data_IF_226940215962
#
_entry.id   IF_226940215962
#
_cell.length_a   1.000
_cell.length_b   1.000
_cell.length_c   1.000
_cell.angle_alpha   90.00
_cell.angle_beta   90.00
_cell.angle_gamma   90.00
#
_symmetry.space_group_name_H-M   'P 1'
#
loop_
_entity.id
_entity.type
_entity.pdbx_description
1 polymer ?
#
# COMPACT_ATOMS: atom_id res chain seq x y z
N UNK A 1 -15.10 -4.81 -20.00
CA UNK A 1 -14.45 -3.26 -20.07
C UNK A 1 -15.02 -2.61 -18.98
N UNK A 2 -15.85 -2.62 -18.75
CA UNK A 2 -16.28 -1.72 -17.34
C UNK A 2 -15.79 -2.14 -16.10
N UNK A 3 -15.49 -3.22 -16.00
CA UNK A 3 -15.26 -3.86 -14.56
C UNK A 3 -13.52 -3.67 -14.37
N UNK A 4 -12.29 -3.78 -15.88
CA UNK A 4 -10.96 -3.18 -15.77
C UNK A 4 -11.24 -2.06 -15.52
N UNK A 5 -11.53 -1.21 -15.81
CA UNK A 5 -11.49 0.52 -15.92
C UNK A 5 -11.97 0.51 -14.29
N UNK A 6 -12.54 0.06 -13.91
CA UNK A 6 -13.66 0.11 -12.20
C UNK A 6 -11.83 -0.30 -11.47
N UNK A 7 -11.66 -1.77 -11.53
CA UNK A 7 -10.26 -2.47 -10.73
C UNK A 7 -8.97 -0.97 -10.85
N UNK A 8 -8.76 -0.85 -12.49
CA UNK A 8 -8.00 0.28 -12.38
C UNK A 8 -8.21 2.06 -11.59
N UNK A 9 -8.93 2.18 -11.50
CA UNK A 9 -9.86 3.43 -11.03
C UNK A 9 -9.63 3.17 -8.98
N UNK A 10 -10.01 1.78 -8.93
CA UNK A 10 -9.47 1.40 -7.23
C UNK A 10 -7.91 1.84 -7.24
N UNK A 11 -7.33 0.85 -8.06
CA UNK A 11 -5.62 0.62 -7.79
C UNK A 11 -5.14 2.26 -7.50
N UNK A 12 -5.78 3.17 -8.44
CA UNK A 12 -4.93 4.83 -8.70
C UNK A 12 -5.40 5.71 -7.27
N UNK A 13 -6.97 5.08 -7.09
CA UNK A 13 -7.07 5.67 -5.50
C UNK A 13 -6.10 5.47 -4.24
N UNK A 14 -6.07 3.94 -4.39
CA UNK A 14 -5.41 3.23 -3.14
C UNK A 14 -3.86 4.25 -3.32
N UNK A 15 -3.41 4.09 -4.64
CA UNK A 15 -1.87 4.64 -4.91
C UNK A 15 -1.88 6.15 -4.38
N UNK A 16 -2.96 7.37 -4.71
CA UNK A 16 -3.26 7.79 -4.49
C UNK A 16 -3.43 8.44 -2.94
N UNK A 17 -4.14 7.92 -2.09
CA UNK A 17 -4.22 7.84 -0.71
C UNK A 17 -2.77 7.08 0.39
N UNK A 18 -1.68 6.31 -0.58
CA UNK A 18 -0.84 6.02 -0.03
C UNK A 18 0.30 6.76 0.49
N UNK A 19 0.25 7.52 -1.36
CA UNK A 19 1.12 8.92 -1.33
C UNK A 19 0.96 10.07 -0.97
N UNK A 20 -0.48 10.45 -0.22
CA UNK A 20 -0.79 11.30 0.92
C UNK A 20 -0.48 11.07 2.18
N UNK A 21 -0.55 9.87 2.56
CA UNK A 21 0.19 9.21 3.96
C UNK A 21 1.35 9.17 3.88
N UNK A 22 2.68 8.61 3.11
CA UNK A 22 3.66 8.81 3.11
C UNK A 22 4.46 10.08 3.09
N UNK A 23 3.60 11.10 2.28
CA UNK A 23 3.63 12.21 2.81
C UNK A 23 3.61 13.16 3.73
N UNK A 24 2.50 12.67 4.52
CA UNK A 24 1.86 13.12 5.66
C UNK A 24 3.08 12.90 6.99
N UNK A 25 3.75 11.72 6.76
CA UNK A 25 4.45 11.00 7.59
C UNK A 25 5.94 11.47 7.75
N UNK A 26 6.49 11.48 6.45
CA UNK A 26 7.94 11.47 6.13
C UNK A 26 8.37 12.85 4.91
N UNK A 27 7.18 13.76 4.57
CA UNK A 27 7.29 14.28 3.57
C UNK A 27 8.07 14.04 2.43
N UNK A 28 7.27 13.11 2.05
CA UNK A 28 7.16 11.90 0.09
C UNK A 28 6.28 12.21 -0.57
N UNK A 29 6.45 12.74 -1.43
CA UNK A 29 4.94 12.56 -2.31
C UNK A 29 5.46 11.93 -3.31
N UNK A 30 6.07 10.75 -3.31
CA UNK A 30 6.75 9.62 -4.25
C UNK A 30 5.65 8.78 -4.52
N UNK A 31 4.97 8.32 -5.69
CA UNK A 31 4.09 7.51 -6.19
C UNK A 31 4.39 6.57 -6.68
N UNK A 32 6.03 6.10 -6.99
CA UNK A 32 6.79 5.07 -7.18
C UNK A 32 6.81 4.25 -6.02
N UNK A 33 7.21 4.90 -4.80
CA UNK A 33 6.98 4.85 -3.27
C UNK A 33 6.01 4.13 -2.90
N UNK A 34 4.52 4.62 -3.22
CA UNK A 34 3.42 4.16 -3.02
C UNK A 34 3.12 2.48 -3.66
N UNK A 35 3.26 2.68 -5.03
CA UNK A 35 3.55 1.66 -5.88
C UNK A 35 3.84 0.11 -5.38
N UNK A 36 5.62 0.65 -4.92
CA UNK A 36 6.26 0.01 -4.51
C UNK A 36 5.91 -1.04 -3.24
N UNK A 37 5.15 -0.09 -2.21
CA UNK A 37 4.60 -0.35 -1.15
C UNK A 37 3.26 -1.67 -1.36
N UNK A 38 2.68 -1.28 -1.88
CA UNK A 38 1.66 -1.71 -2.70
C UNK A 38 2.13 -3.72 -3.02
N UNK A 39 3.51 -3.10 -3.91
CA UNK A 39 3.76 -4.25 -4.44
C UNK A 39 4.83 -5.16 -3.26
N UNK A 40 5.40 -4.69 -2.35
CA UNK A 40 5.79 -5.49 -1.36
C UNK A 40 4.57 -6.21 -0.39
N UNK A 41 3.63 -5.26 0.22
CA UNK A 41 2.41 -5.91 0.89
C UNK A 41 1.80 -6.44 -0.03
N UNK A 42 1.74 -7.50 -1.21
CA UNK A 42 1.45 -8.18 -2.01
C UNK A 42 2.36 -9.55 -1.76
N UNK A 43 3.36 -9.23 -1.96
CA UNK A 43 4.55 -10.17 -1.86
C UNK A 43 4.33 -10.97 -0.75
N UNK A 44 4.04 -10.09 0.60
CA UNK A 44 4.00 -10.42 2.23
C UNK A 44 2.28 -10.86 2.17
N UNK A 45 1.68 -11.47 1.26
CA UNK A 45 0.25 -12.01 1.17
C UNK A 45 -0.47 -11.32 2.21
N UNK A 46 -0.45 -10.08 2.45
CA UNK A 46 -1.19 -9.47 3.38
C UNK A 46 -0.98 -9.81 5.18
N UNK A 47 -0.12 -10.40 5.12
CA UNK A 47 0.62 -10.39 6.43
C UNK A 47 1.38 -9.00 6.86
N UNK A 48 0.84 -8.40 7.58
CA UNK A 48 1.48 -7.52 8.24
C UNK A 48 3.02 -7.52 9.03
N UNK A 49 3.47 -8.48 9.95
CA UNK A 49 4.20 -8.89 10.21
C UNK A 49 5.51 -9.68 9.34
N UNK A 50 5.29 -9.75 8.36
CA UNK A 50 5.83 -10.28 6.71
C UNK A 50 6.19 -9.20 6.12
N UNK A 51 5.03 -8.13 5.94
CA UNK A 51 5.72 -6.67 5.80
C UNK A 51 5.89 -5.92 6.37
N UNK A 52 5.67 -5.76 7.40
CA UNK A 52 7.43 -4.76 8.34
C UNK A 52 8.94 -5.73 8.84
N UNK A 53 9.00 -6.61 8.66
CA UNK A 53 10.00 -7.69 8.23
C UNK A 53 10.59 -7.35 7.31
N UNK A 54 9.85 -7.10 5.66
CA UNK A 54 10.53 -6.66 4.57
C UNK A 54 11.01 -5.50 3.94
N UNK A 55 10.25 -4.45 5.00
CA UNK A 55 10.58 -3.04 5.09
C UNK A 55 11.81 -2.74 5.84
N UNK A 56 12.12 -4.23 6.91
CA UNK A 56 13.30 -4.05 8.03
C UNK A 56 14.71 -3.93 6.68
N UNK A 57 14.31 -5.61 5.96
CA UNK A 57 15.49 -5.76 5.09
C UNK A 57 15.63 -4.69 3.95
N UNK A 58 14.75 -3.86 4.06
CA UNK A 58 15.06 -2.73 3.36
C UNK A 58 15.91 -1.09 3.68
N UNK A 59 16.32 -1.31 5.43
CA UNK A 59 16.83 -0.34 5.10
C UNK A 59 15.78 0.88 5.57
N UNK A 60 14.44 0.95 5.17
CA UNK A 60 13.49 1.60 5.20
C UNK A 60 12.95 2.11 6.53
N UNK A 61 13.32 3.65 6.66
CA UNK A 61 13.39 4.23 8.14
C UNK A 61 11.89 4.46 7.86
N UNK A 62 10.85 3.30 7.97
CA UNK A 62 9.16 4.60 7.75
C UNK A 62 8.88 4.06 9.35
N UNK A 63 7.99 5.06 10.32
CA UNK A 63 7.56 4.91 11.27
C UNK A 63 6.42 3.45 11.12
N UNK A 64 6.03 3.17 12.42
CA UNK A 64 5.20 1.73 12.43
C UNK A 64 3.72 1.93 12.21
N UNK A 65 3.08 3.48 12.54
CA UNK A 65 2.31 3.90 12.09
C UNK A 65 2.16 4.34 10.97
N UNK A 66 2.76 4.71 10.06
CA UNK A 66 2.23 4.42 8.29
C UNK A 66 2.86 3.20 8.09
N UNK A 67 3.16 2.30 8.42
CA UNK A 67 3.34 0.88 8.05
C UNK A 67 1.69 0.53 8.14
N UNK A 68 1.33 0.02 9.32
CA UNK A 68 0.00 0.26 9.84
C UNK A 68 -0.98 0.94 8.55
N UNK A 69 -0.98 2.08 8.38
CA UNK A 69 -1.86 2.67 8.02
C UNK A 69 -1.62 2.39 6.21
N UNK A 70 -0.62 2.16 5.82
CA UNK A 70 -0.64 1.79 4.16
C UNK A 70 -1.23 -0.26 4.58
N UNK A 71 -0.53 -0.45 5.31
CA UNK A 71 -1.57 -2.11 5.58
C UNK A 71 -2.91 -1.99 5.64
N UNK A 72 -3.61 -1.58 6.10
CA UNK A 72 -4.79 -0.99 6.24
C UNK A 72 -5.15 -0.75 4.84
N UNK A 73 -4.54 0.68 4.65
CA UNK A 73 -5.40 1.08 3.07
C UNK A 73 -5.73 -0.22 1.80
N UNK A 74 -4.17 -0.51 2.12
CA UNK A 74 -4.12 -1.76 1.05
C UNK A 74 -5.27 -2.79 1.46
N UNK A 75 -5.26 -3.40 2.63
CA UNK A 75 -6.64 -4.47 2.87
C UNK A 75 -7.86 -3.96 2.77
N UNK A 76 -8.41 -3.10 2.58
CA UNK A 76 -9.58 -2.08 2.49
C UNK A 76 -9.87 -1.73 1.05
N UNK A 77 -8.36 -1.25 0.32
CA UNK A 77 -9.03 -0.62 -0.73
C UNK A 77 -8.61 -1.66 -2.29
N UNK A 78 -7.81 -2.48 -2.25
CA UNK A 78 -7.00 -3.33 -3.20
C UNK A 78 -8.22 -4.07 -3.99
N UNK A 79 -8.53 -4.16 -4.77
CA UNK A 79 -9.47 -5.12 -5.15
C UNK A 79 -9.14 -6.41 -5.36
N UNK A 80 -7.98 -6.51 -5.37
CA UNK A 80 -7.27 -7.83 -4.64
C UNK A 80 -7.97 -8.73 -3.92
N UNK A 81 -7.79 -7.63 -2.46
CA UNK A 81 -8.05 -8.19 -1.29
C UNK A 81 -9.83 -7.62 -1.06
N UNK A 82 -10.24 -6.95 -1.65
CA UNK A 82 -11.71 -6.46 -1.46
C UNK A 82 -12.20 -7.81 -1.99
N UNK A 83 -12.35 -8.10 -3.26
CA UNK A 83 -12.94 -9.76 -3.94
C UNK A 83 -12.87 -10.53 -2.93
N UNK A 84 -11.87 -10.83 -2.02
CA UNK A 84 -11.55 -11.95 -0.93
C UNK A 84 -13.09 -11.97 0.20
N UNK A 85 -13.44 -11.11 0.45
CA UNK A 85 -14.50 -10.41 1.34
C UNK A 85 -15.75 -10.47 1.14
#
# INVERSE_FOLDING_TARGET
MADADLENLEYLSLVAKITQETNNHISLLNKEVAEYLIHLHEQSKGDLTVFKDALSTLDADLPASLIESVDRLILSMHPKYKKQR
#
